data_IF_274686963592
#
_entry.id   IF_274686963592
#
_cell.length_a   1.000
_cell.length_b   1.000
_cell.length_c   1.000
_cell.angle_alpha   90.00
_cell.angle_beta   90.00
_cell.angle_gamma   90.00
#
_symmetry.space_group_name_H-M   'P 1'
#
loop_
_entity.id
_entity.type
_entity.pdbx_description
1 polymer ?
#
# COMPACT_ATOMS: atom_id res chain seq x y z
N UNK A 1 -2.06 5.30 20.62
CA UNK A 1 -1.64 5.79 19.52
C UNK A 1 -1.79 4.12 18.62
N UNK A 2 -1.93 2.71 18.68
CA UNK A 2 -1.89 1.77 18.39
C UNK A 2 -2.69 1.43 19.10
N UNK A 3 -4.15 0.98 18.75
CA UNK A 3 -5.29 0.21 19.41
C UNK A 3 -4.74 -1.23 19.79
N UNK A 4 -3.95 -1.27 20.91
CA UNK A 4 -3.57 -2.85 21.40
C UNK A 4 -4.79 -3.54 21.20
N UNK A 5 -5.21 -4.34 20.77
CA UNK A 5 -6.28 -5.17 20.62
C UNK A 5 -6.30 -6.13 22.23
N UNK A 6 -7.25 -5.22 23.15
CA UNK A 6 -7.57 -6.24 24.17
C UNK A 6 -7.55 -7.50 24.31
N UNK A 7 -6.97 -8.41 24.36
CA UNK A 7 -6.91 -9.82 24.28
C UNK A 7 -6.29 -10.52 22.93
N UNK A 8 -5.23 -11.89 23.19
CA UNK A 8 -4.24 -12.26 22.19
C UNK A 8 -5.59 -12.68 20.98
N UNK A 9 -6.61 -13.28 21.72
CA UNK A 9 -7.54 -14.20 21.03
C UNK A 9 -8.23 -13.29 20.09
N UNK A 10 -8.63 -12.03 20.48
CA UNK A 10 -9.57 -10.91 19.51
C UNK A 10 -9.01 -10.73 18.68
N UNK A 11 -7.20 -10.14 18.35
CA UNK A 11 -6.54 -9.79 17.36
C UNK A 11 -6.22 -10.71 16.40
N UNK A 12 -6.31 -12.65 16.73
CA UNK A 12 -6.26 -13.58 16.01
C UNK A 12 -7.38 -13.55 15.48
N UNK A 13 -9.01 -13.97 15.66
CA UNK A 13 -10.22 -14.13 15.34
C UNK A 13 -10.45 -12.74 13.92
N UNK A 14 -9.91 -11.60 14.30
CA UNK A 14 -10.23 -10.60 13.19
C UNK A 14 -8.65 -10.69 12.01
N UNK A 15 -8.09 -11.33 12.24
CA UNK A 15 -7.47 -11.72 11.00
C UNK A 15 -7.91 -12.71 9.99
N UNK A 16 -7.92 -13.41 11.33
CA UNK A 16 -8.63 -15.08 10.23
C UNK A 16 -9.68 -14.38 9.25
N UNK A 17 -10.94 -13.63 9.69
CA UNK A 17 -11.75 -12.83 9.32
C UNK A 17 -11.66 -12.30 8.08
N UNK A 18 -10.35 -11.71 8.11
CA UNK A 18 -9.91 -10.96 6.99
C UNK A 18 -9.30 -11.56 5.66
N UNK A 19 -8.94 -12.94 6.25
CA UNK A 19 -8.00 -14.01 5.90
C UNK A 19 -9.25 -14.87 4.94
N UNK A 20 -10.34 -14.88 5.27
CA UNK A 20 -10.99 -15.53 5.12
C UNK A 20 -11.90 -14.68 3.84
N UNK A 21 -12.21 -13.49 4.07
CA UNK A 21 -13.12 -12.64 3.80
C UNK A 21 -12.43 -12.08 1.86
N UNK A 22 -10.92 -12.08 2.36
CA UNK A 22 -10.10 -12.01 0.89
C UNK A 22 -9.93 -13.63 0.34
N UNK A 23 -10.10 -14.25 0.47
CA UNK A 23 -9.95 -15.69 -0.10
C UNK A 23 -11.29 -16.22 -0.46
N UNK A 24 -12.48 -15.75 0.15
CA UNK A 24 -13.65 -16.28 -0.54
C UNK A 24 -13.91 -14.55 -1.72
N UNK A 25 -13.48 -13.69 -1.78
CA UNK A 25 -12.75 -12.69 -2.88
C UNK A 25 -12.47 -13.43 -4.18
N UNK A 26 -11.30 -14.01 -4.01
CA UNK A 26 -10.63 -14.99 -4.88
C UNK A 26 -11.03 -15.74 -5.17
N UNK A 27 -11.93 -16.60 -4.73
CA UNK A 27 -12.90 -17.56 -4.93
C UNK A 27 -13.74 -17.34 -6.03
N UNK A 28 -14.91 -15.82 -5.44
CA UNK A 28 -15.55 -15.56 -6.47
C UNK A 28 -15.67 -14.94 -7.35
N UNK A 29 -14.59 -14.40 -7.49
CA UNK A 29 -13.73 -13.46 -8.76
C UNK A 29 -13.39 -14.62 -9.87
N UNK A 30 -12.68 -16.32 -9.35
CA UNK A 30 -11.92 -17.32 -10.00
C UNK A 30 -13.97 -17.89 -10.42
N UNK A 31 -14.70 -17.91 -9.69
CA UNK A 31 -16.09 -18.34 -10.19
C UNK A 31 -17.18 -17.60 -11.44
N UNK A 32 -16.64 -16.21 -11.25
CA UNK A 32 -17.22 -15.25 -11.87
C UNK A 32 -16.82 -15.22 -13.47
N UNK A 33 -15.37 -15.18 -13.18
CA UNK A 33 -14.43 -15.43 -14.80
C UNK A 33 -14.69 -16.59 -15.48
N UNK A 34 -15.11 -17.71 -14.69
CA UNK A 34 -15.74 -19.11 -15.60
C UNK A 34 -17.03 -18.63 -15.89
N UNK A 35 -17.86 -17.92 -15.24
CA UNK A 35 -18.91 -17.53 -15.94
C UNK A 35 -19.17 -16.18 -17.51
N UNK A 36 -18.37 -15.31 -17.01
CA UNK A 36 -18.39 -14.31 -17.32
C UNK A 36 -16.52 -13.69 -17.70
N UNK A 37 -16.01 -14.62 -18.82
CA UNK A 37 -14.72 -13.82 -18.93
C UNK A 37 -14.50 -12.97 -18.63
N UNK A 38 -13.28 -12.37 -17.70
CA UNK A 38 -12.74 -11.05 -17.68
C UNK A 38 -11.62 -10.77 -18.14
N UNK A 39 -11.51 -9.52 -18.84
CA UNK A 39 -10.40 -9.18 -19.75
C UNK A 39 -9.26 -8.90 -18.66
N UNK A 40 -8.01 -9.56 -18.72
CA UNK A 40 -7.12 -9.38 -17.83
C UNK A 40 -5.87 -8.84 -18.54
N UNK A 41 -6.17 -8.26 -19.77
CA UNK A 41 -5.40 -7.34 -20.66
C UNK A 41 -4.99 -6.20 -19.53
N UNK A 42 -3.74 -5.26 -20.22
CA UNK A 42 -3.37 -4.70 -20.00
C UNK A 42 -4.14 -2.76 -19.73
N UNK A 43 -5.33 -3.56 -20.80
CA UNK A 43 -6.35 -2.20 -20.58
C UNK A 43 -7.30 -2.82 -20.22
N UNK A 44 -7.08 -3.49 -19.01
CA UNK A 44 -8.45 -4.52 -17.97
C UNK A 44 -9.44 -3.94 -17.33
N UNK A 45 -9.95 -4.17 -17.32
CA UNK A 45 -11.25 -2.97 -15.81
C UNK A 45 -10.28 -3.78 -14.58
N UNK A 46 -10.01 -4.26 -14.16
CA UNK A 46 -8.68 -4.85 -13.11
C UNK A 46 -7.89 -4.09 -12.87
N UNK A 47 -7.04 -3.86 -14.35
CA UNK A 47 -5.70 -2.91 -13.89
C UNK A 47 -6.32 -0.95 -13.89
N UNK A 48 -7.23 -1.01 -14.33
CA UNK A 48 -7.88 0.44 -14.22
C UNK A 48 -8.87 0.50 -12.70
N UNK A 49 -8.78 -0.65 -12.35
CA UNK A 49 -9.72 -0.28 -10.51
C UNK A 49 -8.02 -0.64 -10.12
N UNK A 50 -6.73 -0.74 -10.48
CA UNK A 50 -5.56 -1.42 -9.55
C UNK A 50 -5.05 0.68 -9.71
N UNK A 51 -4.85 1.28 -10.50
CA UNK A 51 -4.36 2.49 -10.53
C UNK A 51 -5.19 3.59 -9.89
N UNK A 52 -7.10 3.49 -10.29
CA UNK A 52 -7.43 4.75 -8.83
C UNK A 52 -7.27 3.60 -7.10
N UNK A 53 -6.45 2.60 -7.22
CA UNK A 53 -6.82 2.12 -5.79
C UNK A 53 -4.67 2.87 -5.50
N UNK A 54 -4.06 2.83 -6.67
CA UNK A 54 -2.86 2.72 -6.47
C UNK A 54 -2.90 4.56 -5.96
N UNK A 55 -3.63 5.36 -6.94
CA UNK A 55 -3.65 6.74 -6.72
C UNK A 55 -4.05 7.21 -5.50
N UNK A 56 -5.34 6.33 -5.33
CA UNK A 56 -5.73 6.63 -3.64
C UNK A 56 -4.90 6.65 -2.66
N UNK A 57 -4.03 5.49 -2.63
CA UNK A 57 -2.74 5.06 -1.76
C UNK A 57 -1.74 6.48 -1.74
N UNK A 58 -1.86 6.91 -3.00
CA UNK A 58 -0.90 8.07 -2.99
C UNK A 58 -1.40 9.24 -1.95
N UNK A 59 -2.69 9.28 -1.98
CA UNK A 59 -3.00 10.42 -1.47
C UNK A 59 -3.55 9.98 0.02
N UNK A 60 -3.46 9.04 0.34
CA UNK A 60 -3.85 8.55 1.69
C UNK A 60 -2.85 8.68 2.70
N UNK A 61 -1.65 8.36 2.14
CA UNK A 61 -0.46 8.43 2.73
C UNK A 61 0.25 9.92 3.12
N UNK A 62 -0.22 10.70 1.57
CA UNK A 62 0.32 11.73 1.83
C UNK A 62 -0.16 12.74 2.79
N UNK A 63 -1.78 12.71 3.10
CA UNK A 63 -2.87 12.64 3.67
C UNK A 63 -2.32 12.64 5.47
N UNK A 64 -1.84 11.48 5.14
CA UNK A 64 -1.00 10.56 6.50
C UNK A 64 0.09 11.45 7.29
N UNK A 65 1.34 11.51 6.18
CA UNK A 65 2.11 12.47 6.42
C UNK A 65 2.04 13.91 6.79
N UNK A 66 0.80 14.86 5.93
CA UNK A 66 0.50 16.12 6.30
C UNK A 66 -0.23 16.20 7.86
N UNK A 67 -1.02 15.22 8.01
CA UNK A 67 -1.76 14.87 9.58
C UNK A 67 -0.56 14.62 10.85
N UNK A 68 0.29 13.86 10.41
CA UNK A 68 1.45 13.73 11.22
C UNK A 68 2.21 15.03 11.51
N UNK A 69 2.64 15.66 10.10
CA UNK A 69 3.45 16.78 10.74
C UNK A 69 2.68 17.90 11.37
N UNK A 70 1.69 18.09 11.29
CA UNK A 70 0.64 18.83 12.40
C UNK A 70 -0.09 18.70 13.54
N UNK A 71 1.08 17.51 13.58
CA UNK A 71 0.27 16.77 15.34
C UNK A 71 1.07 17.13 16.40
N UNK A 72 0.43 17.08 17.61
CA UNK A 72 1.93 17.61 18.67
C UNK A 72 1.62 16.21 19.40
N UNK A 73 1.82 15.01 18.47
CA UNK A 73 2.32 13.53 18.71
C UNK A 73 4.00 13.42 18.89
N UNK A 74 4.41 12.62 20.62
CA UNK A 74 5.60 12.57 20.36
C UNK A 74 6.34 11.62 19.51
N UNK A 75 5.75 10.99 18.62
CA UNK A 75 6.10 9.97 17.60
C UNK A 75 5.57 10.36 16.30
N UNK A 76 5.35 12.04 16.12
CA UNK A 76 4.89 12.54 14.83
C UNK A 76 6.30 12.11 13.73
N UNK A 77 7.40 12.18 14.21
CA UNK A 77 8.43 12.01 13.25
C UNK A 77 8.70 10.58 12.55
N UNK A 78 8.08 9.22 13.36
CA UNK A 78 8.72 8.15 12.84
C UNK A 78 7.15 7.67 11.65
N UNK A 79 5.71 8.24 12.12
CA UNK A 79 4.79 8.85 11.42
C UNK A 79 4.83 9.13 10.05
N UNK A 80 5.48 10.33 10.01
CA UNK A 80 5.74 11.18 9.05
C UNK A 80 6.81 10.54 8.26
N UNK A 81 7.72 9.90 8.83
CA UNK A 81 8.62 9.10 7.66
C UNK A 81 8.28 8.17 7.46
N UNK A 82 7.65 7.33 7.87
CA UNK A 82 6.71 6.08 7.54
C UNK A 82 5.79 6.48 6.13
N UNK A 83 4.93 7.72 6.63
CA UNK A 83 3.71 8.22 5.25
C UNK A 83 4.39 8.51 4.31
N UNK A 84 5.73 9.29 4.27
CA UNK A 84 6.36 9.81 2.97
C UNK A 84 7.02 8.61 2.16
N UNK A 85 7.50 8.02 2.64
CA UNK A 85 8.24 6.19 2.18
C UNK A 85 6.91 5.31 1.53
N UNK A 86 5.54 5.50 2.42
CA UNK A 86 4.70 4.79 1.56
C UNK A 86 4.15 5.82 0.50
N UNK A 87 4.20 6.81 0.50
CA UNK A 87 3.47 7.93 -0.62
C UNK A 87 5.14 7.48 -1.81
N UNK A 88 6.01 7.40 -1.28
CA UNK A 88 7.07 7.38 -2.51
C UNK A 88 6.83 6.04 -2.84
N UNK A 89 6.55 4.98 -2.06
CA UNK A 89 6.49 3.89 -2.90
C UNK A 89 5.13 3.84 -4.28
N UNK A 90 4.30 4.38 -3.30
CA UNK A 90 2.91 4.00 -4.21
C UNK A 90 3.01 4.75 -5.44
N UNK A 91 3.79 6.50 -5.37
CA UNK A 91 4.00 7.05 -6.75
C UNK A 91 4.81 6.41 -7.73
N UNK A 92 5.66 5.50 -6.58
CA UNK A 92 6.41 4.97 -7.87
C UNK A 92 5.51 3.70 -8.91
N UNK A 93 4.38 3.02 -7.73
CA UNK A 93 3.57 1.87 -8.28
C UNK A 93 2.84 2.78 -9.26
N UNK A 94 2.25 3.82 -9.06
CA UNK A 94 1.46 4.73 -10.24
C UNK A 94 2.17 4.85 -12.18
N UNK A 95 3.59 4.98 -11.79
CA UNK A 95 4.43 5.52 -13.00
C UNK A 95 4.93 4.05 -13.51
N UNK A 96 4.79 2.71 -12.50
CA UNK A 96 5.10 1.45 -13.23
C UNK A 96 4.02 0.98 -14.04
N UNK A 97 2.14 0.99 -13.46
CA UNK A 97 1.32 0.99 -14.18
C UNK A 97 0.83 1.01 -15.33
N UNK A 98 1.30 2.69 -15.12
CA UNK A 98 1.24 3.83 -16.48
C UNK A 98 2.37 3.51 -17.53
N UNK A 99 3.02 2.44 -17.24
CA UNK A 99 4.38 2.66 -17.71
C UNK A 99 4.82 4.10 -18.35
N UNK A 100 4.74 5.12 -17.29
CA UNK A 100 4.94 6.34 -17.27
C UNK A 100 3.99 7.34 -18.74
N UNK A 101 2.98 6.67 -18.49
CA UNK A 101 2.26 7.41 -20.04
C UNK A 101 2.40 6.85 -21.19
N UNK A 102 3.07 5.69 -21.31
CA UNK A 102 3.53 4.91 -22.58
C UNK A 102 2.23 4.39 -23.43
N UNK A 103 1.52 3.60 -22.28
CA UNK A 103 0.17 2.70 -22.69
C UNK A 103 -0.55 3.60 -22.95
N UNK A 104 -0.56 5.17 -22.53
CA UNK A 104 -1.50 6.21 -23.43
C UNK A 104 -1.02 6.57 -24.95
N UNK A 105 0.20 6.23 -25.34
CA UNK A 105 0.37 6.64 -26.27
C UNK A 105 0.84 8.57 -26.52
N UNK A 106 2.18 8.44 -25.44
CA UNK A 106 2.69 8.94 -25.09
C UNK A 106 4.22 8.86 -25.66
N UNK A 107 4.91 9.98 -26.62
CA UNK A 107 6.28 10.11 -26.96
C UNK A 107 7.12 9.61 -25.66
N UNK A 108 8.28 9.10 -26.70
CA UNK A 108 9.30 8.19 -26.22
C UNK A 108 10.21 9.45 -24.94
N UNK A 109 10.35 10.63 -25.83
CA UNK A 109 10.55 11.87 -24.82
C UNK A 109 9.94 12.19 -23.80
N UNK A 110 8.78 11.98 -23.77
CA UNK A 110 7.70 12.49 -22.58
C UNK A 110 7.92 11.47 -21.67
N UNK A 111 7.84 10.06 -22.08
CA UNK A 111 7.64 9.02 -20.99
C UNK A 111 9.37 9.13 -20.17
N UNK A 112 10.26 9.76 -21.17
CA UNK A 112 11.76 9.80 -20.11
C UNK A 112 11.85 10.73 -19.55
N UNK A 113 10.90 11.84 -19.33
CA UNK A 113 10.65 13.51 -18.77
C UNK A 113 9.82 12.59 -17.67
N UNK A 114 9.23 12.13 -17.66
CA UNK A 114 7.93 11.70 -16.79
C UNK A 114 8.73 10.86 -15.52
N UNK A 115 9.72 9.33 -16.33
CA UNK A 115 10.43 8.27 -15.19
C UNK A 115 11.33 9.53 -14.87
N UNK A 116 12.54 10.28 -15.16
CA UNK A 116 13.35 11.34 -14.54
C UNK A 116 12.24 12.20 -13.34
N UNK A 117 11.60 12.70 -13.96
CA UNK A 117 11.14 13.82 -12.82
C UNK A 117 10.24 12.44 -11.47
N UNK A 118 9.70 11.63 -11.86
CA UNK A 118 9.37 10.74 -11.12
C UNK A 118 10.05 10.49 -9.93
N UNK A 119 10.99 9.53 -10.51
CA UNK A 119 12.69 9.61 -9.68
C UNK A 119 12.82 10.60 -8.97
N UNK A 120 12.87 11.97 -9.22
CA UNK A 120 13.75 12.97 -8.34
C UNK A 120 12.42 12.88 -7.50
N UNK A 121 11.01 13.15 -7.49
CA UNK A 121 9.96 13.24 -6.49
C UNK A 121 10.30 12.01 -5.83
N UNK A 122 10.33 10.66 -6.02
CA UNK A 122 10.71 9.22 -5.13
C UNK A 122 11.64 9.35 -4.37
N UNK A 123 12.82 10.07 -4.65
CA UNK A 123 13.81 9.98 -4.30
C UNK A 123 14.28 11.04 -3.21
N UNK A 124 13.69 12.50 -3.72
CA UNK A 124 12.84 13.78 -2.88
C UNK A 124 12.53 12.83 -1.15
N UNK A 125 11.24 12.03 -1.50
CA UNK A 125 10.52 11.62 -0.28
C UNK A 125 11.42 10.75 0.42
N UNK A 126 11.72 9.64 -0.05
CA UNK A 126 12.62 8.76 0.18
C UNK A 126 13.54 9.52 1.01
N UNK A 127 14.41 10.12 0.61
CA UNK A 127 15.72 11.64 1.69
C UNK A 127 14.99 12.18 2.84
N UNK A 128 13.62 12.60 2.61
CA UNK A 128 12.88 13.30 3.44
C UNK A 128 12.67 11.60 4.56
N UNK A 129 12.04 11.03 4.69
CA UNK A 129 11.67 9.69 5.06
C UNK A 129 12.91 9.38 6.19
N UNK A 130 13.85 9.08 5.07
CA UNK A 130 15.85 8.67 6.09
C UNK A 130 16.51 10.03 6.75
N UNK A 131 16.25 11.67 6.15
CA UNK A 131 16.46 12.28 7.44
C UNK A 131 15.67 12.18 8.77
N UNK A 132 14.62 11.96 8.21
CA UNK A 132 13.56 12.02 9.60
C UNK A 132 13.46 10.44 10.95
N UNK A 133 14.10 9.46 9.99
CA UNK A 133 14.48 8.39 10.96
C UNK A 133 15.64 8.85 11.82
N UNK A 134 16.92 9.28 10.90
CA UNK A 134 18.13 9.19 11.78
C UNK A 134 18.16 10.68 12.35
N UNK A 135 17.57 11.52 11.92
CA UNK A 135 17.70 12.73 13.40
C UNK A 135 16.39 12.61 14.36
N UNK A 136 16.20 11.82 14.12
CA UNK A 136 15.51 11.03 15.68
C UNK A 136 15.31 9.98 16.25
N UNK A 137 16.12 9.50 15.82
CA UNK A 137 16.64 7.51 16.22
C UNK A 137 16.40 7.17 17.16
N UNK A 138 16.37 7.93 18.62
CA UNK A 138 16.07 7.27 19.92
C UNK A 138 14.55 7.24 19.75
N UNK A 139 13.60 8.41 19.38
CA UNK A 139 12.12 8.46 19.04
C UNK A 139 11.70 6.94 18.14
N UNK A 140 12.32 7.33 16.97
CA UNK A 140 12.16 6.63 16.11
C UNK A 140 12.21 4.82 16.48
N UNK A 141 13.23 4.42 17.34
CA UNK A 141 12.88 3.13 17.63
C UNK A 141 12.12 2.61 18.50
N UNK A 142 11.55 3.21 19.65
CA UNK A 142 10.14 3.29 20.10
C UNK A 142 8.89 3.22 19.43
N UNK A 143 9.08 4.49 18.40
CA UNK A 143 8.17 4.22 17.64
C UNK A 143 7.87 2.98 16.53
N UNK A 144 9.25 2.71 15.96
CA UNK A 144 9.18 1.06 15.39
C UNK A 144 8.70 0.09 16.18
N UNK A 145 9.29 0.09 17.47
CA UNK A 145 8.78 -1.21 18.42
C UNK A 145 7.25 -1.27 18.50
N UNK A 146 6.54 -0.42 18.31
CA UNK A 146 5.14 0.10 18.51
C UNK A 146 4.17 0.33 17.51
N UNK A 147 5.19 0.49 16.33
CA UNK A 147 4.56 0.30 14.94
C UNK A 147 4.24 -0.79 14.45
N UNK A 148 5.40 -2.06 14.71
CA UNK A 148 5.44 -3.07 14.21
C UNK A 148 4.43 -3.87 14.34
N UNK A 149 4.06 -3.80 16.45
CA UNK A 149 3.03 -4.59 17.12
C UNK A 149 1.55 -3.61 16.56
N UNK A 150 1.26 -2.95 15.67
CA UNK A 150 -0.03 -2.14 15.24
C UNK A 150 -0.69 -2.60 14.12
N UNK A 151 -2.05 -2.02 14.32
CA UNK A 151 -2.67 -2.70 12.84
C UNK A 151 -2.76 -1.91 11.91
N UNK A 152 -1.81 -0.82 11.36
CA UNK A 152 -1.41 -0.38 10.26
C UNK A 152 -0.68 -1.47 10.10
N UNK A 153 0.43 -2.04 10.14
CA UNK A 153 1.39 -2.80 10.32
C UNK A 153 0.34 -4.20 9.70
N UNK A 154 0.28 -4.75 10.69
CA UNK A 154 -0.80 -5.73 10.27
C UNK A 154 -1.32 -5.66 8.57
N UNK A 155 -1.87 -4.51 8.50
CA UNK A 155 -2.21 -4.66 7.11
C UNK A 155 -0.89 -4.81 5.75
N UNK A 156 0.12 -3.62 6.57
CA UNK A 156 1.32 -3.33 5.39
C UNK A 156 1.93 -5.27 4.98
N UNK A 157 1.59 -6.22 6.28
CA UNK A 157 2.38 -7.69 5.88
C UNK A 157 1.01 -8.51 5.53
N UNK A 158 0.05 -8.02 5.77
CA UNK A 158 -1.07 -8.90 4.57
C UNK A 158 -1.07 -8.40 3.12
N UNK A 159 -1.11 -7.39 3.30
CA UNK A 159 -0.11 -6.69 1.53
C UNK A 159 0.62 -7.11 0.91
N UNK A 160 2.21 -7.14 1.32
CA UNK A 160 3.06 -7.64 1.44
C UNK A 160 2.98 -9.23 0.87
N UNK A 161 1.97 -10.01 1.66
CA UNK A 161 2.19 -11.37 1.64
C UNK A 161 1.27 -11.83 0.94
N UNK A 162 0.03 -10.62 0.20
CA UNK A 162 -0.68 -11.04 -0.99
C UNK A 162 0.45 -10.84 -2.17
N UNK A 163 0.95 -9.46 -2.08
CA UNK A 163 2.43 -9.18 -3.34
C UNK A 163 2.92 -10.75 -3.81
N UNK A 164 3.56 -10.97 -2.75
CA UNK A 164 4.18 -12.10 -3.08
C UNK A 164 3.53 -13.46 -3.13
N UNK A 165 2.63 -13.91 -3.10
CA UNK A 165 1.79 -14.72 -3.92
C UNK A 165 1.33 -14.18 -5.56
N UNK A 166 0.53 -12.35 -5.62
CA UNK A 166 0.26 -12.59 -7.34
C UNK A 166 2.41 -12.71 -8.03
N UNK A 167 3.10 -12.06 -7.65
CA UNK A 167 4.46 -12.25 -7.91
C UNK A 167 4.81 -13.91 -7.99
N UNK A 168 4.08 -14.71 -7.58
CA UNK A 168 4.39 -16.30 -7.63
C UNK A 168 3.80 -16.69 -8.86
N UNK A 169 2.77 -16.19 -9.32
CA UNK A 169 1.98 -16.36 -10.86
C UNK A 169 2.18 -15.66 -11.58
N UNK A 170 3.52 -14.33 -11.71
CA UNK A 170 3.94 -14.17 -12.51
C UNK A 170 4.95 -14.67 -13.25
N UNK A 171 5.72 -14.50 -12.24
CA UNK A 171 7.70 -14.99 -12.35
C UNK A 171 7.56 -16.85 -12.71
N UNK A 172 6.84 -17.62 -12.83
CA UNK A 172 6.44 -18.74 -12.57
C UNK A 172 7.46 -19.47 -11.35
N UNK A 173 7.39 -18.07 -10.81
CA UNK A 173 8.29 -18.84 -8.97
C UNK A 173 7.52 -20.07 -8.51
N UNK A 174 8.13 -20.98 -7.91
CA UNK A 174 7.32 -22.21 -6.99
C UNK A 174 7.16 -23.09 -8.41
N UNK A 175 7.17 -23.20 -9.91
CA UNK A 175 6.56 -23.88 -10.99
C UNK A 175 5.02 -23.61 -10.77
N UNK A 176 4.36 -22.76 -10.08
CA UNK A 176 3.13 -22.26 -10.61
C UNK A 176 3.09 -22.04 -11.82
N UNK A 177 1.60 -22.91 -12.56
CA UNK A 177 1.05 -22.14 -13.88
C UNK A 177 1.22 -20.96 -13.70
N UNK A 178 1.56 -19.47 -14.73
CA UNK A 178 1.07 -18.52 -14.95
C UNK A 178 -0.46 -18.36 -14.81
N UNK A 179 -0.75 -17.41 -14.05
CA UNK A 179 -2.43 -17.06 -14.03
C UNK A 179 -2.53 -15.62 -13.84
N UNK A 180 -2.69 -15.21 -15.00
CA UNK A 180 -2.55 -13.23 -14.89
C UNK A 180 -3.95 -12.91 -14.08
N UNK A 181 -5.20 -13.76 -14.44
CA UNK A 181 -6.13 -13.07 -13.06
C UNK A 181 -5.89 -13.32 -12.10
N UNK A 182 -5.04 -14.20 -11.84
CA UNK A 182 -4.71 -14.53 -9.97
C UNK A 182 -3.86 -13.50 -9.54
N UNK A 183 -2.53 -13.17 -10.38
CA UNK A 183 -1.84 -12.28 -10.34
C UNK A 183 -2.48 -10.77 -9.84
N UNK A 184 -3.42 -10.50 -10.83
CA UNK A 184 -3.92 -8.66 -10.76
C UNK A 184 -5.05 -8.75 -9.42
N UNK A 185 -5.73 -9.91 -9.11
CA UNK A 185 -6.46 -10.07 -8.13
C UNK A 185 -5.85 -10.37 -6.84
N UNK A 186 -4.87 -10.49 -6.83
CA UNK A 186 -3.57 -10.84 -5.76
C UNK A 186 -3.22 -9.43 -5.51
N UNK A 187 -2.34 -8.48 -6.30
CA UNK A 187 -1.83 -7.43 -6.82
C UNK A 187 -2.94 -6.20 -6.14
N UNK A 188 -4.14 -6.33 -6.45
CA UNK A 188 -5.12 -5.72 -6.23
C UNK A 188 -5.63 -5.53 -4.65
N UNK A 189 -5.52 -7.15 -4.14
CA UNK A 189 -6.10 -6.41 -2.67
C UNK A 189 -4.95 -6.24 -2.28
N UNK A 190 -3.37 -6.33 -2.55
CA UNK A 190 -2.74 -6.20 -1.84
C UNK A 190 -2.47 -4.27 -1.74
N UNK A 191 -2.87 -3.59 -2.92
CA UNK A 191 -3.14 -2.30 -3.11
C UNK A 191 -4.01 -1.85 -2.18
N UNK A 192 -5.28 -2.86 -1.74
CA UNK A 192 -6.58 -2.18 -0.78
C UNK A 192 -6.00 -2.40 0.12
N UNK A 193 -4.56 -3.31 1.08
CA UNK A 193 -4.21 -3.52 2.53
C UNK A 193 -3.41 -2.14 2.66
N UNK A 194 -2.58 -2.27 1.65
CA UNK A 194 -1.52 -0.43 2.14
C UNK A 194 -2.53 0.84 1.65
N UNK A 195 -3.75 0.56 1.61
CA UNK A 195 -4.42 1.84 1.30
C UNK A 195 -5.42 1.66 2.94
N UNK A 196 -5.83 0.70 3.08
CA UNK A 196 -6.40 0.41 4.98
C UNK A 196 -5.69 0.56 6.05
N UNK A 197 -4.16 0.33 5.63
CA UNK A 197 -3.54 0.85 6.52
C UNK A 197 -2.81 2.48 6.79
N UNK A 198 -3.15 2.93 5.61
CA UNK A 198 -2.85 4.37 5.29
C UNK A 198 -4.72 5.07 6.17
N UNK A 199 -5.40 4.42 6.28
CA UNK A 199 -6.73 5.07 6.68
C UNK A 199 -6.82 5.17 8.05
N UNK A 200 -6.72 3.28 8.42
CA UNK A 200 -6.41 2.99 9.96
C UNK A 200 -5.33 4.32 10.72
N UNK A 201 -4.14 4.70 9.92
CA UNK A 201 -3.05 5.74 10.41
C UNK A 201 -3.82 7.19 10.50
N UNK A 202 -4.62 7.03 9.41
CA UNK A 202 -5.22 8.59 9.37
C UNK A 202 -6.08 9.49 10.38
N UNK A 203 -7.04 8.20 10.44
CA UNK A 203 -8.08 7.78 11.56
C UNK A 203 -7.72 8.51 12.90
N UNK A 204 -6.64 7.23 13.20
CA UNK A 204 -6.00 7.99 14.81
C UNK A 204 -5.33 9.03 14.84
N UNK A 205 -5.06 9.60 14.00
CA UNK A 205 -4.34 10.89 13.84
C UNK A 205 -5.38 11.41 14.20
N UNK A 206 -6.72 11.51 13.40
CA UNK A 206 -8.10 12.62 13.88
C UNK A 206 -8.69 12.45 14.96
N UNK A 207 -8.58 11.48 15.48
CA UNK A 207 -9.34 11.43 16.88
C UNK A 207 -8.72 11.88 18.01
N UNK A 208 -7.22 12.04 18.39
CA UNK A 208 -6.61 12.81 18.81
C UNK A 208 -6.69 14.30 18.55
N UNK A 209 -6.38 15.15 17.83
CA UNK A 209 -6.83 16.39 17.55
C UNK A 209 -7.60 16.97 18.03
N UNK A 210 -9.34 16.09 17.90
CA UNK A 210 -10.28 16.16 19.00
C UNK A 210 -10.18 16.40 20.17
N UNK A 211 -9.30 16.14 20.65
CA UNK A 211 -9.33 15.44 22.46
C UNK A 211 -8.40 16.61 22.79
N UNK A 212 -8.01 17.30 22.29
CA UNK A 212 -6.88 18.64 22.95
C UNK A 212 -7.27 19.80 22.46
#
# INVERSE_FOLDING_TARGET
>A
MFTSFSGSSRRLWYWLRIAFAMGMAVVLIGVADRAFPLNTSEDGFIEEAELFVIIGMVLAWAIAAVKAARSHDEFRAGIMAVSLAFTAVSFAGVGRETTWGAIYGLDPATVNVLMMTSAIIVILLLAGAFTLIVTHLKVSKAFLRRFITSRPMGWILCGLILFAIGAAFEENFLKVEPHQLFEEVFEFLAYLCIIFSAVSLVSTLGAKNSSS
#
